data_IF_784163194083
#
_entry.id   IF_784163194083
#
_cell.length_a   1.000
_cell.length_b   1.000
_cell.length_c   1.000
_cell.angle_alpha   90.00
_cell.angle_beta   90.00
_cell.angle_gamma   90.00
#
_symmetry.space_group_name_H-M   'P 1'
#
loop_
_entity.id
_entity.type
_entity.pdbx_description
1 polymer ?
#
# COMPACT_ATOMS: atom_id res chain seq x y z
N UNK A 1 29.01 -10.47 -61.54
CA UNK A 1 28.09 -9.42 -61.29
C UNK A 1 26.95 -9.58 -61.33
N UNK A 2 25.51 -9.01 -60.72
CA UNK A 2 24.16 -9.82 -61.09
C UNK A 2 23.80 -11.20 -60.31
N UNK A 3 23.31 -11.42 -59.67
CA UNK A 3 21.68 -11.53 -58.59
C UNK A 3 20.89 -12.69 -59.67
N UNK A 4 20.49 -13.72 -58.93
CA UNK A 4 18.86 -14.12 -59.33
C UNK A 4 18.56 -15.08 -58.14
N UNK A 5 17.45 -14.46 -57.20
CA UNK A 5 16.25 -15.04 -56.61
C UNK A 5 16.17 -16.33 -56.04
N UNK A 6 15.77 -16.68 -55.06
CA UNK A 6 15.64 -17.69 -54.42
C UNK A 6 13.80 -17.48 -53.96
N UNK A 7 13.59 -18.40 -54.69
CA UNK A 7 11.73 -18.71 -53.97
C UNK A 7 11.75 -19.58 -53.23
N UNK A 8 10.84 -18.62 -52.10
CA UNK A 8 11.01 -19.51 -50.50
C UNK A 8 9.14 -19.53 -50.59
N UNK A 9 9.41 -21.40 -50.67
CA UNK A 9 8.14 -22.17 -50.25
C UNK A 9 7.78 -21.38 -48.67
N UNK A 10 6.29 -20.94 -48.48
CA UNK A 10 5.76 -21.13 -47.86
C UNK A 10 4.92 -21.71 -47.53
N UNK A 11 5.15 -22.92 -46.14
CA UNK A 11 4.30 -23.95 -46.50
C UNK A 11 3.33 -23.25 -45.26
N UNK A 12 2.06 -22.64 -45.20
CA UNK A 12 1.04 -22.37 -44.45
C UNK A 12 0.02 -23.37 -44.49
N UNK A 13 -0.60 -23.74 -43.55
CA UNK A 13 -1.42 -24.69 -42.84
C UNK A 13 -2.79 -24.10 -43.17
N UNK A 14 -3.95 -24.35 -43.35
CA UNK A 14 -5.37 -24.27 -43.66
C UNK A 14 -6.39 -24.03 -43.21
N UNK A 15 -6.84 -23.64 -42.18
CA UNK A 15 -7.69 -23.70 -41.02
C UNK A 15 -9.22 -22.89 -41.76
N UNK A 16 -9.89 -23.74 -41.46
CA UNK A 16 -11.55 -24.00 -42.12
C UNK A 16 -12.36 -23.50 -41.54
N UNK A 17 -12.57 -21.99 -40.70
CA UNK A 17 -13.85 -22.42 -39.70
C UNK A 17 -14.90 -22.02 -40.88
N UNK A 18 -15.88 -22.46 -40.57
CA UNK A 18 -17.50 -22.89 -41.16
C UNK A 18 -18.74 -22.00 -40.41
N UNK A 19 -19.00 -20.34 -40.67
CA UNK A 19 -19.52 -19.97 -40.34
C UNK A 19 -21.11 -20.39 -41.70
N UNK A 20 -21.82 -20.26 -40.08
CA UNK A 20 -23.19 -20.62 -41.00
C UNK A 20 -24.54 -19.54 -41.15
N UNK A 21 -24.37 -19.05 -42.23
CA UNK A 21 -25.07 -18.10 -42.44
C UNK A 21 -26.23 -18.34 -43.46
N UNK A 22 -27.68 -17.68 -42.65
CA UNK A 22 -29.06 -18.73 -43.21
C UNK A 22 -29.37 -18.34 -44.56
N UNK A 23 -27.91 -17.92 -45.53
CA UNK A 23 -28.60 -17.93 -47.22
C UNK A 23 -27.54 -18.97 -47.57
N UNK A 24 -27.59 -20.23 -46.96
CA UNK A 24 -27.01 -21.35 -48.26
C UNK A 24 -26.27 -20.93 -49.55
N UNK A 25 -24.93 -20.27 -48.74
CA UNK A 25 -23.82 -20.32 -49.86
C UNK A 25 -22.35 -20.49 -48.96
N UNK A 26 -21.77 -21.78 -48.23
CA UNK A 26 -20.88 -21.93 -47.42
C UNK A 26 -19.63 -21.10 -48.46
N UNK A 27 -19.34 -20.21 -48.14
CA UNK A 27 -18.54 -19.40 -48.64
C UNK A 27 -16.89 -20.02 -47.78
N UNK A 28 -16.29 -20.96 -47.96
CA UNK A 28 -15.28 -21.08 -47.02
C UNK A 28 -14.15 -20.22 -47.78
N UNK A 29 -13.77 -19.35 -46.39
CA UNK A 29 -12.90 -18.17 -46.24
C UNK A 29 -11.61 -18.98 -46.01
N UNK A 30 -10.73 -19.37 -47.10
CA UNK A 30 -9.49 -19.81 -46.41
C UNK A 30 -7.94 -18.84 -45.74
N UNK A 31 -8.62 -18.14 -44.77
CA UNK A 31 -7.56 -17.26 -43.87
C UNK A 31 -6.26 -18.67 -43.73
N UNK A 32 -5.52 -17.86 -44.25
CA UNK A 32 -4.05 -18.49 -44.53
C UNK A 32 -3.56 -17.58 -43.18
N UNK A 33 -3.31 -18.32 -42.06
CA UNK A 33 -2.41 -17.75 -40.75
C UNK A 33 -1.07 -18.04 -40.85
N UNK A 34 -0.33 -17.11 -40.83
CA UNK A 34 1.14 -17.16 -40.38
C UNK A 34 1.58 -17.94 -39.44
N UNK A 35 2.52 -19.12 -39.82
CA UNK A 35 3.20 -19.79 -38.87
C UNK A 35 3.88 -19.48 -37.48
N UNK A 36 3.88 -17.86 -37.71
CA UNK A 36 4.67 -17.41 -36.55
C UNK A 36 2.83 -17.26 -35.65
N UNK A 37 2.16 -16.89 -35.72
CA UNK A 37 0.96 -16.89 -35.07
C UNK A 37 0.35 -17.71 -34.51
N UNK A 38 0.55 -19.12 -35.11
CA UNK A 38 0.35 -20.59 -34.48
C UNK A 38 1.45 -20.68 -33.45
N UNK A 39 2.92 -20.46 -33.78
CA UNK A 39 4.03 -20.70 -32.94
C UNK A 39 3.22 -19.97 -31.62
N UNK A 40 3.05 -18.63 -31.88
CA UNK A 40 2.80 -18.02 -30.61
C UNK A 40 1.81 -18.04 -30.27
N UNK A 41 0.92 -18.59 -30.34
CA UNK A 41 -0.83 -19.46 -29.77
C UNK A 41 0.04 -20.22 -29.16
N UNK A 42 0.67 -21.61 -29.18
CA UNK A 42 1.06 -22.58 -29.04
C UNK A 42 1.87 -21.95 -27.91
N UNK A 43 2.58 -20.86 -28.26
CA UNK A 43 3.61 -21.12 -26.59
C UNK A 43 2.37 -20.11 -25.59
N UNK A 44 1.55 -19.50 -25.45
CA UNK A 44 0.71 -18.49 -25.12
C UNK A 44 -0.19 -19.97 -24.39
N UNK A 45 -0.38 -20.57 -25.13
CA UNK A 45 -1.21 -22.39 -24.49
C UNK A 45 -0.46 -23.31 -23.40
N UNK A 46 0.95 -23.36 -24.11
CA UNK A 46 1.77 -23.76 -22.88
C UNK A 46 2.02 -22.86 -21.29
N UNK A 47 1.85 -21.31 -21.72
CA UNK A 47 1.85 -20.66 -20.58
C UNK A 47 0.84 -20.63 -19.63
N UNK A 48 -0.02 -20.83 -20.16
CA UNK A 48 -1.68 -20.77 -19.82
C UNK A 48 -1.09 -22.08 -18.93
N UNK A 49 -1.05 -23.23 -19.66
CA UNK A 49 -1.23 -24.84 -18.80
C UNK A 49 -0.10 -24.67 -17.73
N UNK A 50 1.12 -24.10 -17.61
CA UNK A 50 1.97 -23.35 -16.46
C UNK A 50 1.22 -23.27 -15.16
N UNK A 51 0.97 -21.58 -15.60
CA UNK A 51 0.04 -21.37 -14.64
C UNK A 51 -1.23 -22.01 -14.24
N UNK A 52 -1.93 -22.39 -15.03
CA UNK A 52 -3.18 -23.29 -14.11
C UNK A 52 -2.36 -24.13 -13.05
N UNK A 53 -1.02 -24.83 -13.60
CA UNK A 53 -0.74 -26.08 -12.91
C UNK A 53 0.03 -24.88 -11.49
N UNK A 54 0.90 -24.15 -11.36
CA UNK A 54 0.83 -23.26 -10.21
C UNK A 54 0.05 -23.27 -9.36
N UNK A 55 -1.13 -22.88 -10.44
CA UNK A 55 -2.23 -22.11 -9.47
C UNK A 55 -3.04 -23.17 -8.56
N UNK A 56 -3.18 -24.68 -9.29
CA UNK A 56 -4.02 -25.59 -8.79
C UNK A 56 -3.05 -26.41 -7.73
N UNK A 57 -1.87 -25.66 -7.69
CA UNK A 57 -1.07 -26.64 -6.42
C UNK A 57 -1.46 -25.66 -5.19
N UNK A 58 -1.57 -24.41 -5.39
CA UNK A 58 -2.19 -23.73 -4.32
C UNK A 58 -3.22 -23.54 -4.00
N UNK A 59 -3.92 -25.09 -3.60
CA UNK A 59 -5.22 -25.53 -3.50
C UNK A 59 -5.89 -25.06 -2.08
N UNK A 60 -7.06 -23.86 -2.01
CA UNK A 60 -7.36 -22.85 -1.17
C UNK A 60 -8.63 -22.30 -1.88
N UNK A 61 -9.42 -22.69 -1.86
CA UNK A 61 -10.90 -21.68 -2.53
C UNK A 61 -10.42 -20.34 -2.03
N UNK A 62 -9.93 -18.77 -2.60
CA UNK A 62 -10.37 -17.83 -2.47
C UNK A 62 -11.38 -17.14 -1.19
N UNK A 63 -10.73 -17.20 0.07
CA UNK A 63 -11.75 -16.82 0.92
C UNK A 63 -12.50 -15.79 0.30
N UNK A 64 -14.18 -15.60 0.38
CA UNK A 64 -15.09 -15.55 0.00
C UNK A 64 -15.41 -13.88 0.86
N UNK A 65 -14.84 -13.62 2.13
CA UNK A 65 -14.61 -12.24 2.79
C UNK A 65 -14.12 -11.45 1.71
N UNK A 66 -14.90 -10.66 1.13
CA UNK A 66 -14.50 -8.81 0.43
C UNK A 66 -13.75 -8.60 1.46
N UNK A 67 -12.94 -8.42 0.58
CA UNK A 67 -11.48 -7.04 1.22
C UNK A 67 -12.20 -5.91 2.08
N UNK A 68 -11.97 -6.11 3.66
CA UNK A 68 -12.50 -5.24 4.59
C UNK A 68 -12.28 -3.91 3.88
N UNK A 69 -13.11 -2.72 3.91
CA UNK A 69 -12.49 -1.39 3.54
C UNK A 69 -11.57 -1.11 3.68
N UNK A 70 -10.32 -0.75 3.16
CA UNK A 70 -8.99 -0.37 3.49
C UNK A 70 -9.37 1.02 3.88
N UNK A 71 -9.30 1.94 4.89
CA UNK A 71 -8.73 2.94 5.17
C UNK A 71 -7.62 3.37 5.14
N UNK A 72 -7.75 4.28 3.92
CA UNK A 72 -6.30 4.85 3.07
C UNK A 72 -5.79 5.98 4.51
N UNK A 73 -4.57 5.91 4.46
CA UNK A 73 -3.59 6.98 5.72
C UNK A 73 -3.02 7.64 4.37
N UNK A 74 -3.34 8.95 4.18
CA UNK A 74 -2.29 9.81 3.78
C UNK A 74 -2.05 11.11 4.45
N UNK A 75 -0.81 11.82 4.03
CA UNK A 75 -0.57 13.17 4.35
C UNK A 75 -0.84 14.25 3.67
N UNK A 76 -1.16 15.28 4.25
CA UNK A 76 -1.40 16.48 3.54
C UNK A 76 -0.01 17.34 3.68
N UNK A 77 0.52 18.15 2.46
CA UNK A 77 1.37 18.55 2.53
C UNK A 77 1.63 19.77 1.56
N UNK A 78 2.54 20.75 1.85
CA UNK A 78 2.44 21.88 0.25
C UNK A 78 3.44 20.99 -0.54
N UNK A 79 4.59 20.32 -0.55
CA UNK A 79 5.02 19.77 -1.37
C UNK A 79 5.46 17.90 -1.45
N UNK A 80 5.20 17.37 -2.58
CA UNK A 80 5.52 16.00 -2.88
C UNK A 80 6.22 15.33 -1.92
N UNK A 81 7.63 16.22 -1.95
CA UNK A 81 8.83 15.87 -1.11
C UNK A 81 8.61 15.34 0.46
N UNK A 82 7.89 16.67 1.09
CA UNK A 82 7.44 16.44 2.46
C UNK A 82 6.21 15.53 2.49
N UNK A 83 5.74 15.32 1.55
CA UNK A 83 4.20 13.75 1.40
C UNK A 83 5.09 12.68 1.66
N UNK A 84 6.13 12.64 0.53
CA UNK A 84 7.17 11.32 0.80
C UNK A 84 8.08 11.03 1.90
N UNK A 85 8.34 12.34 2.51
CA UNK A 85 9.35 12.33 3.94
C UNK A 85 7.97 11.83 5.42
N UNK A 86 6.91 12.02 5.43
CA UNK A 86 5.93 11.64 6.49
C UNK A 86 5.80 10.23 5.86
N UNK A 87 5.44 10.00 5.05
CA UNK A 87 5.27 8.64 4.36
C UNK A 87 6.67 7.69 4.97
N UNK A 88 7.81 7.97 4.55
CA UNK A 88 8.95 7.00 5.05
C UNK A 88 8.95 7.11 6.49
N UNK A 89 8.73 7.84 7.39
CA UNK A 89 8.66 8.10 8.78
C UNK A 89 7.38 6.92 9.06
N UNK A 90 6.63 6.93 8.32
CA UNK A 90 5.39 6.17 9.31
C UNK A 90 5.61 5.08 8.68
N UNK A 91 6.22 4.48 7.53
CA UNK A 91 6.69 2.89 7.63
C UNK A 91 8.00 2.57 8.53
N UNK A 92 8.49 3.33 8.43
CA UNK A 92 9.68 3.23 9.35
C UNK A 92 9.09 2.96 10.97
N UNK A 93 8.12 3.68 11.12
CA UNK A 93 7.48 3.13 12.63
C UNK A 93 6.37 2.59 13.11
N UNK A 94 5.51 1.94 11.80
CA UNK A 94 4.29 1.22 11.75
C UNK A 94 4.80 0.39 11.00
N UNK A 95 5.90 0.44 10.25
CA UNK A 95 6.05 -0.92 9.30
C UNK A 95 5.71 -0.31 8.00
N UNK A 96 6.69 -0.99 6.72
CA UNK A 96 6.99 -0.76 5.01
C UNK A 96 5.38 -1.42 4.93
N UNK A 97 4.48 -1.18 4.03
CA UNK A 97 3.11 -1.45 3.13
C UNK A 97 3.66 -2.42 2.36
N UNK A 98 3.23 -3.49 2.48
CA UNK A 98 3.68 -4.64 1.21
C UNK A 98 2.89 -5.75 0.82
N UNK A 99 2.29 -6.37 0.00
CA UNK A 99 2.07 -8.07 -0.17
C UNK A 99 2.89 -8.86 0.64
N UNK A 100 2.57 -9.30 1.72
CA UNK A 100 3.27 -10.59 2.78
C UNK A 100 3.91 -9.87 3.98
N UNK A 101 4.27 -8.33 4.53
CA UNK A 101 4.51 -7.96 5.55
C UNK A 101 3.13 -8.17 6.20
N UNK A 102 3.40 -8.93 7.43
CA UNK A 102 2.23 -8.24 8.24
C UNK A 102 1.85 -6.99 9.22
N UNK A 103 0.58 -6.51 7.71
CA UNK A 103 0.70 -5.15 7.82
C UNK A 103 -0.19 -4.92 9.63
N UNK A 104 0.62 -4.17 10.67
CA UNK A 104 0.55 -3.43 11.57
C UNK A 104 -1.40 -2.84 11.34
N UNK A 105 -2.53 -3.78 12.64
CA UNK A 105 -3.71 -2.88 12.00
C UNK A 105 -3.75 -1.63 11.65
N UNK A 106 -4.72 -1.55 10.60
CA UNK A 106 -4.82 -0.44 10.14
C UNK A 106 -5.04 1.09 11.15
N UNK A 107 -5.73 0.54 12.12
CA UNK A 107 -6.33 1.74 13.80
C UNK A 107 -4.50 1.92 13.90
N UNK A 108 -3.33 1.17 13.94
CA UNK A 108 -2.21 1.28 14.63
C UNK A 108 -1.48 2.29 13.34
N UNK A 109 -1.71 2.51 12.20
CA UNK A 109 -1.60 3.04 11.04
C UNK A 109 -2.12 4.93 11.03
N UNK A 110 -3.15 4.49 11.50
CA UNK A 110 -3.90 6.10 11.81
C UNK A 110 -3.22 6.79 12.84
N UNK A 111 -2.84 6.05 14.15
CA UNK A 111 -2.98 6.49 14.89
C UNK A 111 -1.54 7.24 15.03
N UNK A 112 -0.59 6.27 14.06
CA UNK A 112 1.29 6.80 14.24
C UNK A 112 1.57 8.15 12.99
N UNK A 113 0.13 7.87 12.17
CA UNK A 113 0.23 9.01 11.10
C UNK A 113 -0.09 10.67 11.89
N UNK A 114 -1.52 10.64 12.98
CA UNK A 114 -1.83 11.64 13.44
C UNK A 114 -0.79 12.13 14.42
N UNK A 115 -0.13 11.11 14.95
CA UNK A 115 0.95 11.73 15.99
C UNK A 115 2.06 12.25 14.93
N UNK A 116 2.78 11.51 14.00
CA UNK A 116 3.54 12.43 13.51
C UNK A 116 3.15 13.74 13.18
N UNK A 117 1.90 13.96 12.31
CA UNK A 117 1.35 15.03 12.27
C UNK A 117 1.59 16.55 13.24
N UNK A 118 1.05 15.72 14.68
CA UNK A 118 0.59 16.25 15.69
C UNK A 118 2.58 16.39 16.09
N UNK A 119 3.49 16.17 16.45
CA UNK A 119 4.57 16.14 16.60
C UNK A 119 5.94 16.59 15.86
N UNK A 120 5.37 16.96 14.64
CA UNK A 120 5.94 17.80 13.49
C UNK A 120 5.41 19.48 13.58
N UNK A 121 4.14 19.45 13.86
CA UNK A 121 3.17 20.84 14.41
C UNK A 121 3.87 21.50 15.99
N UNK A 122 4.32 20.49 16.96
CA UNK A 122 4.68 20.63 17.88
C UNK A 122 6.17 21.18 17.55
N UNK A 123 6.66 20.55 16.69
CA UNK A 123 8.33 21.00 16.42
C UNK A 123 8.26 22.23 16.09
N UNK A 124 7.02 22.61 14.87
CA UNK A 124 7.29 24.30 14.86
C UNK A 124 6.69 25.02 15.29
N UNK A 125 6.08 24.91 16.35
CA UNK A 125 6.03 25.83 17.26
C UNK A 125 7.14 25.87 18.31
N UNK A 126 7.99 25.35 18.25
CA UNK A 126 9.13 25.36 19.35
C UNK A 126 8.72 24.64 20.51
N UNK A 127 7.46 23.54 20.41
CA UNK A 127 6.87 23.00 22.09
C UNK A 127 7.77 21.47 22.03
N UNK A 128 8.63 21.81 23.02
CA UNK A 128 9.27 20.01 23.55
C UNK A 128 7.98 19.22 23.18
N UNK A 129 8.58 18.16 22.14
CA UNK A 129 7.81 17.12 21.93
C UNK A 129 7.85 16.11 22.83
N UNK A 130 7.16 14.93 23.38
CA UNK A 130 7.05 13.52 24.71
C UNK A 130 8.37 13.20 24.25
N UNK A 131 9.07 12.94 25.44
CA UNK A 131 10.20 11.91 25.21
C UNK A 131 10.42 11.42 26.82
N UNK A 132 10.52 9.97 26.65
CA UNK A 132 11.42 9.35 27.79
C UNK A 132 9.69 9.08 28.91
N UNK A 133 8.66 9.23 28.26
CA UNK A 133 7.44 8.44 28.97
C UNK A 133 7.01 10.28 29.39
N UNK A 134 7.59 11.33 29.47
CA UNK A 134 7.47 12.66 29.79
C UNK A 134 6.23 13.49 29.11
N UNK A 135 5.31 13.96 29.35
CA UNK A 135 3.91 14.37 28.51
C UNK A 135 4.01 15.79 29.10
N UNK A 136 4.45 17.00 28.75
CA UNK A 136 4.38 18.04 28.99
C UNK A 136 2.43 18.75 29.24
N UNK A 137 2.64 19.65 29.76
CA UNK A 137 1.27 20.02 29.82
C UNK A 137 0.81 20.87 28.26
N UNK A 138 1.69 21.81 27.81
CA UNK A 138 1.98 22.26 26.61
C UNK A 138 2.01 21.42 25.05
N UNK A 139 2.67 20.40 25.20
CA UNK A 139 2.37 19.11 24.16
C UNK A 139 1.20 18.25 24.71
N UNK A 140 0.57 17.95 25.59
CA UNK A 140 -0.87 17.55 25.58
C UNK A 140 -2.09 18.55 25.27
N UNK A 141 -2.08 19.38 25.88
CA UNK A 141 -2.86 20.64 25.56
C UNK A 141 -3.22 20.79 23.92
N UNK A 142 -1.59 21.05 23.32
CA UNK A 142 -1.75 21.45 22.02
C UNK A 142 -2.18 20.53 21.07
N UNK A 143 -2.51 19.57 21.64
CA UNK A 143 -2.63 18.35 20.49
C UNK A 143 -2.76 16.48 20.38
N UNK A 144 -1.98 16.32 21.58
CA UNK A 144 -1.38 14.98 21.83
C UNK A 144 -2.82 14.55 22.65
N UNK A 145 -3.46 15.16 23.34
CA UNK A 145 -4.44 14.71 24.10
C UNK A 145 -5.73 14.85 22.86
N UNK A 146 -6.06 15.19 22.25
CA UNK A 146 -6.84 15.07 20.70
C UNK A 146 -6.61 13.72 20.31
N UNK A 147 -5.59 13.49 19.51
CA UNK A 147 -4.65 12.30 18.89
C UNK A 147 -5.17 11.42 20.01
N UNK A 148 -4.84 10.95 21.19
CA UNK A 148 -5.08 10.17 21.83
C UNK A 148 -6.91 9.66 22.59
N UNK A 149 -7.45 10.78 22.09
CA UNK A 149 -8.77 10.74 22.12
C UNK A 149 -9.55 9.73 20.96
N UNK A 150 -8.77 10.47 20.22
CA UNK A 150 -9.59 10.46 19.06
C UNK A 150 -9.08 8.54 18.44
N UNK A 151 -8.42 8.16 18.65
CA UNK A 151 -7.75 6.69 18.95
C UNK A 151 -7.77 5.60 19.96
N UNK A 152 -8.89 6.29 20.90
CA UNK A 152 -9.40 5.27 21.97
C UNK A 152 -8.55 5.28 23.22
N UNK A 153 -7.00 5.95 22.69
CA UNK A 153 -5.72 5.73 24.23
C UNK A 153 -6.21 6.77 25.38
N UNK A 154 -6.83 7.83 25.15
CA UNK A 154 -7.64 8.41 26.47
C UNK A 154 -9.21 8.56 26.16
N UNK A 155 -9.44 8.60 28.04
CA UNK A 155 -11.00 8.73 27.08
C UNK A 155 -11.45 10.60 27.72
N UNK A 156 -12.07 11.18 27.29
CA UNK A 156 -12.70 12.35 26.71
C UNK A 156 -12.71 13.00 28.19
N UNK A 157 -13.18 12.29 28.88
CA UNK A 157 -13.68 12.33 30.43
C UNK A 157 -12.68 12.60 31.21
N UNK A 158 -11.58 12.24 30.84
CA UNK A 158 -10.41 12.26 31.82
C UNK A 158 -9.49 13.50 31.18
N UNK A 159 -10.13 14.57 30.05
CA UNK A 159 -9.58 15.38 29.48
C UNK A 159 -9.30 16.19 30.73
N UNK A 160 -9.52 17.00 31.40
CA UNK A 160 -9.66 17.87 32.67
C UNK A 160 -8.91 17.57 33.63
N UNK A 161 -8.75 16.27 34.51
CA UNK A 161 -8.49 15.85 34.81
C UNK A 161 -6.81 15.52 34.43
N UNK A 162 -6.67 14.78 33.96
CA UNK A 162 -5.23 14.56 33.35
C UNK A 162 -4.41 16.07 32.76
N UNK A 163 -5.30 17.28 32.29
CA UNK A 163 -4.30 18.91 32.11
C UNK A 163 -4.21 19.34 33.50
N UNK A 164 -4.60 18.64 34.35
CA UNK A 164 -4.10 19.28 35.87
C UNK A 164 -3.26 18.18 36.76
N UNK A 165 -3.42 17.33 36.53
CA UNK A 165 -2.60 16.26 37.11
C UNK A 165 -1.35 15.80 36.40
N UNK A 166 -0.07 15.87 36.78
CA UNK A 166 1.38 15.58 36.18
C UNK A 166 1.37 14.18 36.36
N UNK A 167 1.22 13.36 37.11
CA UNK A 167 0.91 12.23 37.55
C UNK A 167 0.23 11.11 36.10
N UNK A 168 -0.52 11.42 36.00
CA UNK A 168 -1.90 11.26 35.06
C UNK A 168 -1.05 11.64 33.67
N UNK A 169 -0.29 12.63 33.48
CA UNK A 169 0.00 12.95 32.33
C UNK A 169 1.56 11.87 32.37
N UNK A 170 2.13 11.63 33.58
CA UNK A 170 3.63 10.80 33.17
C UNK A 170 3.10 9.40 32.69
N UNK A 171 2.15 8.68 33.57
CA UNK A 171 1.98 7.82 33.33
C UNK A 171 1.14 7.28 32.24
N UNK A 172 -0.13 8.34 30.84
CA UNK A 172 -0.01 8.41 30.08
C UNK A 172 1.14 8.93 29.31
N UNK A 173 1.91 9.32 29.22
CA UNK A 173 3.16 9.32 28.61
C UNK A 173 4.53 8.17 28.39
N UNK A 174 4.34 7.48 29.81
CA UNK A 174 4.79 6.12 30.13
C UNK A 174 4.40 5.21 29.19
N UNK A 175 2.70 5.39 29.01
CA UNK A 175 2.05 4.19 28.02
C UNK A 175 2.54 3.94 26.89
N UNK A 176 2.63 5.45 26.46
CA UNK A 176 3.23 5.35 24.87
C UNK A 176 4.29 5.35 25.27
N UNK A 177 5.65 5.75 25.85
CA UNK A 177 7.11 6.10 25.44
C UNK A 177 7.45 5.53 24.55
N UNK A 178 7.59 4.58 23.95
CA UNK A 178 8.18 3.52 22.93
C UNK A 178 7.86 4.20 21.58
N UNK A 179 6.48 4.22 21.02
CA UNK A 179 5.69 4.81 20.20
C UNK A 179 6.54 6.54 20.13
N UNK A 180 6.27 7.20 20.87
CA UNK A 180 7.04 8.50 21.25
C UNK A 180 8.53 8.55 20.73
N UNK A 181 8.94 8.00 21.11
CA UNK A 181 10.14 7.93 21.03
C UNK A 181 10.78 7.71 19.47
N UNK A 182 9.97 6.52 18.91
CA UNK A 182 10.25 5.72 18.09
C UNK A 182 10.27 7.13 16.84
N UNK A 183 9.24 7.72 16.97
CA UNK A 183 8.21 8.73 15.67
C UNK A 183 9.50 9.68 15.66
N UNK A 184 8.99 10.31 17.36
CA UNK A 184 10.42 11.80 17.11
C UNK A 184 12.07 11.41 16.72
N UNK A 185 12.28 10.28 16.95
CA UNK A 185 14.05 10.08 16.72
C UNK A 185 13.83 9.62 15.19
N UNK A 186 12.45 9.39 14.30
CA UNK A 186 12.47 9.54 12.99
C UNK A 186 12.73 10.99 12.53
N UNK A 187 11.64 11.53 12.90
CA UNK A 187 11.47 13.10 12.88
C UNK A 187 12.52 13.93 12.88
N UNK A 188 13.45 13.75 14.20
CA UNK A 188 14.85 14.56 14.23
C UNK A 188 15.73 14.16 13.27
N UNK A 189 16.31 12.55 12.94
CA UNK A 189 16.41 12.34 11.76
C UNK A 189 16.77 12.87 10.50
N UNK A 190 15.32 13.47 10.44
CA UNK A 190 15.24 14.18 9.03
C UNK A 190 14.96 15.76 8.85
N UNK A 191 14.53 15.57 10.22
CA UNK A 191 14.44 17.70 10.06
C UNK A 191 15.08 17.07 11.28
N UNK A 192 16.55 17.64 11.40
CA UNK A 192 17.85 18.72 12.26
C UNK A 192 17.15 19.88 12.67
N UNK A 193 17.19 20.11 14.04
CA UNK A 193 16.55 21.64 14.16
C UNK A 193 18.42 22.06 14.47
#
# INVERSE_FOLDING_TARGET
>A
MLCRIRHHHHSGCIVTNGQNDERGKSGKINVMVPLSILKQAAEADALIREIERETAKRGGRPRTTAPKPMKYVGFIADTQEETDARMQILERVAGARGPGKKRRGQERMAFCADLITCFLELRLRGIKPPRGGSLSVKAFVFGVADVLIRHGEMDENDYAATVKNSDRRRTLGRKHADLFGDIIREIEERYPS
#
